data_IF_120141227351
#
_entry.id   IF_120141227351
#
_cell.length_a   1.000
_cell.length_b   1.000
_cell.length_c   1.000
_cell.angle_alpha   90.00
_cell.angle_beta   90.00
_cell.angle_gamma   90.00
#
_symmetry.space_group_name_H-M   'P 1'
#
loop_
_entity.id
_entity.type
_entity.pdbx_description
1 polymer ?
#
# COMPACT_ATOMS: atom_id res chain seq x y z
N UNK A 1 6.28 23.79 -22.39
CA UNK A 1 5.30 22.98 -23.83
C UNK A 1 3.96 22.45 -23.62
N UNK A 2 3.77 21.93 -22.56
CA UNK A 2 2.13 21.67 -22.18
C UNK A 2 1.54 22.78 -22.23
N UNK A 3 1.20 23.96 -21.98
CA UNK A 3 0.76 25.26 -22.36
C UNK A 3 0.20 25.41 -23.85
N UNK A 4 0.82 25.33 -24.63
CA UNK A 4 0.94 24.91 -26.70
C UNK A 4 0.06 24.00 -26.62
N UNK A 5 -0.36 22.64 -26.05
CA UNK A 5 -1.05 21.69 -26.56
C UNK A 5 -2.43 21.62 -25.93
N UNK A 6 -2.46 22.54 -25.02
CA UNK A 6 -3.50 23.19 -24.41
C UNK A 6 -4.55 24.56 -25.33
N UNK A 7 -4.08 25.08 -26.04
CA UNK A 7 -4.80 26.29 -26.97
C UNK A 7 -4.52 25.72 -28.44
N UNK A 8 -4.39 25.24 -28.88
CA UNK A 8 -4.11 24.24 -30.54
C UNK A 8 -4.64 23.47 -30.30
N UNK A 9 -5.12 23.22 -31.55
CA UNK A 9 -6.19 21.68 -32.43
C UNK A 9 -4.60 21.30 -33.29
N UNK A 10 -4.47 19.73 -33.73
CA UNK A 10 -3.62 19.11 -34.41
C UNK A 10 -3.40 20.03 -35.63
N UNK A 11 -4.61 20.76 -36.44
CA UNK A 11 -4.78 21.39 -37.29
C UNK A 11 -3.96 23.27 -37.37
N UNK A 12 -3.81 23.57 -35.89
CA UNK A 12 -3.47 24.84 -35.69
C UNK A 12 -4.57 26.22 -35.05
N UNK A 13 -5.55 25.20 -35.64
CA UNK A 13 -6.87 26.23 -34.96
C UNK A 13 -7.07 26.78 -33.16
N UNK A 14 -6.37 28.16 -32.95
CA UNK A 14 -6.84 28.15 -31.78
C UNK A 14 -8.23 28.11 -31.13
N UNK A 15 -8.60 26.55 -30.27
CA UNK A 15 -9.73 26.78 -29.14
C UNK A 15 -9.68 28.26 -28.26
N UNK A 16 -10.87 28.49 -28.10
CA UNK A 16 -11.42 29.73 -27.30
C UNK A 16 -10.98 29.34 -25.59
N UNK A 17 -10.76 30.25 -24.52
CA UNK A 17 -10.26 29.53 -23.54
C UNK A 17 -11.08 28.99 -23.13
N UNK A 18 -10.61 27.96 -21.76
CA UNK A 18 -11.78 27.11 -20.90
C UNK A 18 -12.31 28.66 -19.38
N UNK A 19 -13.42 28.19 -19.37
CA UNK A 19 -14.06 28.78 -18.95
C UNK A 19 -12.87 28.83 -17.21
N UNK A 20 -12.88 29.97 -16.59
CA UNK A 20 -11.84 29.57 -15.31
C UNK A 20 -13.11 29.18 -14.17
N UNK A 21 -14.24 30.12 -14.43
CA UNK A 21 -14.92 29.70 -13.27
C UNK A 21 -15.47 28.02 -13.29
N UNK A 22 -15.48 27.35 -14.35
CA UNK A 22 -16.19 25.87 -14.31
C UNK A 22 -14.45 25.07 -14.55
N UNK A 23 -13.84 25.42 -15.15
CA UNK A 23 -12.55 24.71 -15.22
C UNK A 23 -10.98 25.12 -14.67
N UNK A 24 -11.03 25.88 -14.33
CA UNK A 24 -9.28 26.69 -13.76
C UNK A 24 -8.95 25.48 -12.75
N UNK A 25 -9.53 24.86 -11.71
CA UNK A 25 -9.20 23.72 -10.78
C UNK A 25 -8.69 22.35 -11.84
N UNK A 26 -9.08 22.33 -12.48
CA UNK A 26 -8.75 21.09 -13.22
C UNK A 26 -7.87 21.53 -14.58
N UNK A 27 -7.96 22.53 -14.92
CA UNK A 27 -6.94 22.91 -15.63
C UNK A 27 -5.68 23.08 -14.84
N UNK A 28 -5.62 23.69 -13.81
CA UNK A 28 -4.61 24.07 -13.11
C UNK A 28 -4.03 22.65 -12.30
N UNK A 29 -4.54 21.66 -12.46
CA UNK A 29 -4.64 20.24 -11.94
C UNK A 29 -3.87 19.71 -13.46
N UNK A 30 -4.49 20.16 -14.86
CA UNK A 30 -3.77 19.51 -15.59
C UNK A 30 -2.42 19.92 -15.77
N UNK A 31 -1.80 21.25 -15.59
CA UNK A 31 -0.70 21.68 -15.80
C UNK A 31 0.22 21.31 -14.88
N UNK A 32 0.33 21.08 -13.62
CA UNK A 32 0.74 20.78 -12.31
C UNK A 32 0.86 19.25 -12.87
N UNK A 33 0.27 18.57 -13.59
CA UNK A 33 0.83 16.98 -14.01
C UNK A 33 1.36 16.99 -14.92
N UNK A 34 2.55 17.04 -14.93
CA UNK A 34 3.32 16.63 -16.36
C UNK A 34 3.25 15.57 -16.71
N UNK A 35 2.38 15.17 -17.35
CA UNK A 35 2.96 13.67 -17.72
C UNK A 35 3.74 13.21 -18.66
N UNK A 36 4.58 13.94 -19.47
CA UNK A 36 5.65 13.82 -20.52
C UNK A 36 6.26 13.28 -19.80
N UNK A 37 6.84 13.65 -18.81
CA UNK A 37 8.29 12.67 -17.78
C UNK A 37 7.72 11.25 -17.94
N UNK A 38 6.53 10.83 -17.69
CA UNK A 38 5.79 9.48 -17.98
C UNK A 38 6.08 8.74 -19.44
N UNK A 39 5.99 9.65 -20.51
CA UNK A 39 6.20 9.16 -21.96
C UNK A 39 7.14 7.81 -22.15
N UNK A 40 8.16 7.84 -21.53
CA UNK A 40 9.39 6.71 -21.91
C UNK A 40 8.51 5.32 -20.75
N UNK A 41 7.82 5.34 -19.94
CA UNK A 41 7.56 4.19 -19.42
C UNK A 41 5.86 4.03 -20.02
N UNK A 42 5.05 4.69 -20.02
CA UNK A 42 4.42 4.90 -21.20
C UNK A 42 4.11 3.99 -22.58
N UNK A 43 5.46 5.06 -23.34
CA UNK A 43 5.88 4.21 -24.97
C UNK A 43 6.53 2.60 -24.54
N UNK A 44 5.27 1.71 -24.21
CA UNK A 44 6.28 0.55 -24.61
C UNK A 44 6.05 0.07 -25.81
N UNK A 45 7.12 -0.27 -26.73
CA UNK A 45 7.24 -0.80 -27.98
C UNK A 45 5.93 -1.93 -28.52
N UNK A 46 5.10 -0.94 -28.99
CA UNK A 46 4.10 -1.34 -29.85
C UNK A 46 5.23 -2.25 -31.17
N UNK A 47 4.59 -3.65 -31.42
CA UNK A 47 5.23 -3.90 -32.82
C UNK A 47 5.01 -2.56 -33.58
N UNK A 48 6.30 -2.74 -34.77
CA UNK A 48 6.98 -1.60 -35.47
C UNK A 48 5.65 -2.26 -37.10
N UNK A 49 4.97 -2.86 -36.96
CA UNK A 49 3.89 -2.92 -38.07
C UNK A 49 2.15 -2.82 -37.67
N UNK A 50 2.01 -2.05 -38.46
CA UNK A 50 0.42 -1.65 -38.29
C UNK A 50 0.07 0.35 -37.87
N UNK A 51 -1.17 0.78 -38.01
CA UNK A 51 -1.13 2.58 -37.98
C UNK A 51 -0.41 2.93 -36.53
N UNK A 52 0.26 3.84 -36.47
CA UNK A 52 0.37 4.43 -35.56
C UNK A 52 -0.30 4.36 -34.06
N UNK A 53 -0.04 4.05 -32.99
CA UNK A 53 -0.61 4.14 -31.83
C UNK A 53 -1.31 5.67 -31.53
N UNK A 54 -1.93 5.83 -30.72
CA UNK A 54 -2.70 6.77 -30.46
C UNK A 54 -1.62 7.24 -28.95
N UNK A 55 -1.37 8.78 -29.18
CA UNK A 55 -0.11 9.25 -27.78
C UNK A 55 -0.73 8.93 -26.79
N UNK A 56 0.27 8.20 -26.11
CA UNK A 56 0.76 7.68 -24.80
C UNK A 56 0.00 7.97 -23.17
N UNK A 57 0.59 9.56 -23.92
CA UNK A 57 0.07 10.12 -22.70
C UNK A 57 -1.27 11.06 -22.30
N UNK A 58 -1.74 11.70 -23.62
CA UNK A 58 -2.71 11.44 -23.87
C UNK A 58 -4.04 10.25 -23.19
N UNK A 59 -4.07 9.40 -23.69
CA UNK A 59 -4.52 8.15 -22.72
C UNK A 59 -4.44 8.14 -21.81
N UNK A 60 -3.03 8.48 -20.83
CA UNK A 60 -3.31 7.91 -19.49
C UNK A 60 -4.00 9.40 -19.03
N UNK A 61 -3.53 10.91 -19.35
CA UNK A 61 -4.39 11.84 -19.31
C UNK A 61 -5.98 11.86 -19.12
N UNK A 62 -6.59 11.01 -19.88
CA UNK A 62 -8.17 10.68 -20.17
C UNK A 62 -8.38 9.64 -19.07
N UNK A 63 -7.79 8.47 -18.47
CA UNK A 63 -7.63 8.28 -17.71
C UNK A 63 -7.94 9.05 -15.78
N UNK A 64 -6.70 9.34 -16.18
CA UNK A 64 -6.57 10.09 -14.71
C UNK A 64 -7.36 11.33 -14.82
N UNK A 65 -8.13 11.66 -15.17
CA UNK A 65 -9.32 12.51 -15.51
C UNK A 65 -10.32 12.21 -15.23
N UNK A 66 -10.54 11.21 -15.34
CA UNK A 66 -11.93 9.84 -14.98
C UNK A 66 -11.61 9.65 -13.56
N UNK A 67 -10.26 9.38 -13.29
CA UNK A 67 -10.09 9.10 -11.72
C UNK A 67 -10.55 10.51 -10.67
N UNK A 68 -10.15 11.80 -11.50
CA UNK A 68 -10.11 13.18 -10.82
C UNK A 68 -11.50 13.36 -10.57
N UNK A 69 -12.64 13.11 -11.19
CA UNK A 69 -13.98 13.14 -11.18
C UNK A 69 -14.73 11.95 -10.85
N UNK A 70 -14.01 11.39 -10.62
CA UNK A 70 -14.43 9.67 -9.96
C UNK A 70 -15.82 8.76 -10.43
N UNK A 71 -15.45 8.95 -12.17
CA UNK A 71 -16.22 8.29 -12.73
C UNK A 71 -15.73 6.90 -12.68
N UNK A 72 -16.88 5.54 -12.43
CA UNK A 72 -16.38 4.74 -12.58
C UNK A 72 -15.96 3.50 -13.94
N UNK A 73 -17.07 4.14 -14.82
CA UNK A 73 -17.34 3.85 -15.99
C UNK A 73 -16.29 3.93 -17.13
N UNK A 74 -15.66 3.60 -17.52
CA UNK A 74 -14.71 3.71 -18.77
C UNK A 74 -15.60 4.25 -20.13
N UNK A 75 -16.98 3.51 -20.20
CA UNK A 75 -17.70 3.63 -21.45
C UNK A 75 -18.41 5.11 -21.70
N UNK A 76 -18.77 5.17 -20.09
CA UNK A 76 -19.40 6.94 -19.87
C UNK A 76 -18.78 7.73 -19.89
N UNK A 77 -17.51 7.79 -19.19
CA UNK A 77 -16.48 8.34 -18.80
C UNK A 77 -16.00 8.70 -20.84
N UNK A 78 -15.50 8.12 -21.62
CA UNK A 78 -15.68 7.89 -23.26
C UNK A 78 -16.86 8.83 -23.88
N UNK A 79 -17.57 8.58 -23.38
CA UNK A 79 -19.17 9.13 -23.77
C UNK A 79 -19.42 11.05 -23.47
N UNK A 80 -18.93 11.02 -22.72
CA UNK A 80 -19.14 12.25 -21.63
C UNK A 80 -18.09 13.07 -22.65
N UNK A 81 -16.09 12.60 -22.64
CA UNK A 81 -15.34 13.26 -23.63
C UNK A 81 -15.74 13.84 -24.76
N UNK A 82 -16.67 12.91 -25.46
CA UNK A 82 -17.03 13.09 -26.48
C UNK A 82 -17.99 14.07 -26.78
N UNK A 83 -19.36 14.39 -26.10
CA UNK A 83 -19.54 15.12 -26.34
C UNK A 83 -19.19 16.39 -25.64
N UNK A 84 -18.40 16.75 -24.87
CA UNK A 84 -17.79 18.00 -24.57
C UNK A 84 -16.64 18.29 -25.11
N UNK A 85 -16.28 19.24 -25.97
CA UNK A 85 -15.59 19.56 -26.25
C UNK A 85 -13.96 20.02 -25.36
N UNK A 86 -14.87 20.57 -24.20
CA UNK A 86 -14.15 20.97 -22.85
C UNK A 86 -13.17 19.95 -22.55
N UNK A 87 -14.08 18.13 -22.40
CA UNK A 87 -13.41 17.53 -21.89
C UNK A 87 -12.58 17.13 -22.68
N UNK A 88 -12.97 16.37 -24.13
CA UNK A 88 -11.51 16.57 -24.96
C UNK A 88 -10.46 17.21 -24.74
N UNK A 89 -10.46 18.25 -25.03
CA UNK A 89 -9.39 19.09 -24.86
C UNK A 89 -8.63 19.12 -23.69
N UNK A 90 -9.07 19.09 -22.48
CA UNK A 90 -8.49 18.46 -20.96
C UNK A 90 -7.58 17.56 -21.15
N UNK A 91 -8.45 16.08 -21.75
CA UNK A 91 -7.98 14.81 -22.11
C UNK A 91 -6.61 15.01 -23.14
N UNK A 92 -6.34 16.32 -24.03
CA UNK A 92 -5.74 16.10 -24.89
C UNK A 92 -6.25 15.95 -26.43
N UNK A 93 -7.24 15.53 -26.90
CA UNK A 93 -7.85 15.25 -28.07
C UNK A 93 -9.24 16.25 -28.14
N UNK A 94 -9.23 16.65 -29.47
CA UNK A 94 -10.37 17.48 -30.35
C UNK A 94 -11.51 16.25 -30.14
N UNK A 95 -12.70 16.48 -30.43
CA UNK A 95 -14.29 15.86 -30.27
C UNK A 95 -13.73 14.64 -31.07
N UNK A 96 -13.19 14.93 -32.33
CA UNK A 96 -12.96 13.84 -33.39
C UNK A 96 -12.61 13.07 -33.36
N UNK A 97 -11.40 13.07 -32.54
CA UNK A 97 -10.05 12.67 -31.99
C UNK A 97 -10.63 11.58 -30.83
N UNK A 98 -11.29 11.63 -30.00
CA UNK A 98 -11.62 10.79 -28.67
C UNK A 98 -11.30 9.51 -29.02
N UNK A 99 -10.53 8.87 -28.66
CA UNK A 99 -10.26 7.25 -28.63
C UNK A 99 -11.53 6.39 -28.53
N UNK A 100 -11.80 5.44 -28.95
CA UNK A 100 -12.52 4.37 -28.89
C UNK A 100 -12.33 3.76 -27.46
N UNK A 101 -13.52 3.13 -26.56
CA UNK A 101 -13.39 2.67 -25.21
C UNK A 101 -12.19 1.34 -25.36
N UNK A 102 -12.00 0.63 -26.81
CA UNK A 102 -11.60 -0.32 -26.83
C UNK A 102 -9.98 0.10 -26.80
N UNK A 103 -9.67 1.16 -26.48
CA UNK A 103 -8.29 1.93 -27.18
C UNK A 103 -7.86 2.16 -26.03
N UNK A 104 -8.61 2.42 -24.93
CA UNK A 104 -8.58 2.26 -23.41
C UNK A 104 -7.79 1.20 -22.57
N UNK A 105 -9.05 0.19 -22.81
CA UNK A 105 -8.74 -1.27 -22.43
C UNK A 105 -7.66 -1.55 -23.61
N UNK A 106 -6.98 -1.40 -24.91
CA UNK A 106 -5.85 -2.17 -25.32
C UNK A 106 -4.74 -0.63 -24.83
N UNK A 107 -4.90 -0.28 -24.21
CA UNK A 107 -4.11 0.74 -23.53
C UNK A 107 -3.18 0.14 -22.37
N UNK A 108 -4.54 0.09 -21.06
CA UNK A 108 -4.29 -0.65 -19.82
C UNK A 108 -3.48 -1.74 -19.82
N UNK A 109 -3.98 -2.79 -20.94
CA UNK A 109 -3.83 -4.60 -21.14
C UNK A 109 -2.03 -3.73 -21.74
N UNK A 110 -1.87 -3.24 -22.45
CA UNK A 110 -0.30 -3.17 -22.75
C UNK A 110 0.73 -2.47 -22.14
N UNK A 111 0.24 -1.67 -21.00
CA UNK A 111 1.12 -1.69 -19.77
C UNK A 111 1.31 -2.82 -18.68
N UNK A 112 0.08 -3.28 -18.74
CA UNK A 112 -0.14 -4.68 -17.69
C UNK A 112 -0.63 -6.16 -18.63
N UNK A 113 0.50 -6.47 -19.26
CA UNK A 113 -0.22 -7.24 -20.38
C UNK A 113 -0.87 -9.00 -19.51
N UNK A 114 -1.79 -9.08 -18.95
CA UNK A 114 -2.28 -9.88 -18.16
C UNK A 114 -2.67 -11.32 -19.50
N UNK A 115 -1.72 -12.73 -18.99
CA UNK A 115 -1.87 -13.83 -19.46
C UNK A 115 -2.80 -14.55 -19.90
N UNK A 116 -4.21 -13.85 -18.85
CA UNK A 116 -5.21 -14.89 -18.87
C UNK A 116 -6.39 -13.94 -19.82
N UNK A 117 -5.91 -12.67 -20.19
CA UNK A 117 -7.12 -11.70 -21.41
C UNK A 117 -7.91 -12.63 -22.58
N UNK A 118 -6.76 -13.76 -23.02
CA UNK A 118 -7.59 -14.38 -24.63
C UNK A 118 -8.35 -15.34 -23.99
N UNK A 119 -7.32 -16.46 -22.73
CA UNK A 119 -8.13 -17.67 -22.59
C UNK A 119 -9.39 -16.91 -21.93
N UNK A 120 -10.72 -17.68 -21.94
CA UNK A 120 -11.40 -17.74 -20.98
C UNK A 120 -11.42 -18.73 -20.24
N UNK A 121 -10.69 -18.12 -19.04
CA UNK A 121 -9.91 -19.26 -17.95
C UNK A 121 -10.65 -20.36 -17.67
N UNK A 122 -10.16 -21.51 -18.12
CA UNK A 122 -10.88 -22.44 -17.02
C UNK A 122 -10.52 -23.18 -16.19
N UNK A 123 -10.94 -22.44 -15.07
CA UNK A 123 -10.60 -23.10 -13.60
C UNK A 123 -10.73 -24.83 -13.49
N UNK A 124 -9.39 -25.68 -13.32
CA UNK A 124 -9.98 -26.78 -12.84
C UNK A 124 -10.39 -26.76 -11.28
N UNK A 125 -11.47 -27.75 -11.45
CA UNK A 125 -11.39 -28.07 -9.57
C UNK A 125 -10.53 -28.10 -8.82
N UNK A 126 -10.51 -27.76 -7.91
CA UNK A 126 -8.65 -27.98 -6.71
C UNK A 126 -9.29 -29.62 -6.34
N UNK A 127 -8.43 -30.27 -6.67
CA UNK A 127 -8.43 -31.37 -6.44
C UNK A 127 -8.15 -32.07 -5.13
N UNK A 128 -7.40 -30.98 -4.19
CA UNK A 128 -7.62 -31.71 -3.09
C UNK A 128 -8.03 -30.53 -1.94
N UNK A 129 -9.23 -31.00 -1.35
CA UNK A 129 -9.60 -30.18 -0.44
C UNK A 129 -8.49 -30.96 0.66
N UNK A 130 -7.89 -29.94 1.36
CA UNK A 130 -6.98 -30.63 2.64
C UNK A 130 -8.19 -31.36 3.38
N UNK A 131 -7.79 -32.32 4.49
CA UNK A 131 -8.75 -32.76 5.47
C UNK A 131 -9.59 -31.72 5.83
N UNK A 132 -11.00 -32.14 6.15
CA UNK A 132 -12.19 -31.37 6.60
C UNK A 132 -11.02 -31.27 8.17
N UNK A 133 -11.51 -30.09 8.44
CA UNK A 133 -11.16 -29.40 10.30
C UNK A 133 -12.17 -29.35 10.99
N UNK A 134 -12.03 -29.68 12.09
CA UNK A 134 -13.42 -29.51 12.99
C UNK A 134 -13.11 -27.74 13.22
N UNK A 135 -14.44 -27.39 12.97
CA UNK A 135 -14.43 -25.40 13.72
C UNK A 135 -13.28 -25.48 15.00
N UNK A 136 -12.31 -24.31 14.93
CA UNK A 136 -11.22 -24.30 16.07
C UNK A 136 -10.24 -25.24 15.89
N UNK A 137 -10.09 -26.01 15.03
CA UNK A 137 -8.61 -27.06 14.79
C UNK A 137 -7.75 -26.31 14.72
N UNK A 138 -6.56 -26.35 15.89
CA UNK A 138 -5.40 -25.49 15.39
C UNK A 138 -4.44 -26.69 14.53
N UNK A 139 -3.95 -25.70 13.93
CA UNK A 139 -2.21 -26.72 12.90
C UNK A 139 -1.48 -27.33 14.40
N UNK A 140 -1.28 -28.24 14.00
CA UNK A 140 -0.44 -29.29 14.98
C UNK A 140 1.11 -27.89 15.42
N UNK A 141 1.28 -27.44 15.87
CA UNK A 141 2.85 -26.54 16.76
C UNK A 141 3.40 -26.87 15.87
N UNK A 142 3.99 -28.23 15.00
CA UNK A 142 5.44 -28.07 14.58
C UNK A 142 5.79 -27.71 13.24
N UNK A 143 4.32 -27.19 12.89
CA UNK A 143 4.74 -26.55 11.22
C UNK A 143 4.40 -24.69 11.56
N UNK A 144 5.35 -24.33 10.76
CA UNK A 144 4.81 -22.53 10.81
C UNK A 144 3.81 -22.12 10.16
N UNK A 145 3.61 -21.72 10.37
CA UNK A 145 1.91 -21.02 9.50
C UNK A 145 2.42 -20.08 8.00
N UNK A 146 1.47 -19.88 7.25
CA UNK A 146 1.56 -19.43 6.18
C UNK A 146 2.43 -18.58 5.79
N UNK A 147 1.91 -17.18 6.66
CA UNK A 147 2.46 -16.01 7.16
C UNK A 147 3.89 -16.65 7.50
N UNK A 148 4.22 -17.19 8.92
CA UNK A 148 5.42 -17.17 8.71
C UNK A 148 6.68 -17.77 8.11
N UNK A 149 6.28 -19.02 7.21
CA UNK A 149 6.88 -19.35 5.75
C UNK A 149 7.33 -18.21 5.19
N UNK A 150 6.16 -17.48 4.56
CA UNK A 150 6.58 -16.69 3.80
C UNK A 150 7.77 -15.54 4.35
N UNK A 151 7.41 -14.82 5.29
CA UNK A 151 8.41 -13.86 6.02
C UNK A 151 9.44 -14.77 5.64
N UNK A 152 9.94 -15.63 6.47
CA UNK A 152 11.44 -16.39 6.60
C UNK A 152 11.65 -16.53 4.76
N UNK A 153 11.02 -17.25 3.94
CA UNK A 153 11.23 -17.25 2.60
C UNK A 153 11.84 -15.42 2.00
N UNK A 154 11.37 -14.66 2.45
CA UNK A 154 11.56 -13.37 1.97
C UNK A 154 12.63 -12.61 2.67
N UNK A 155 12.52 -13.02 3.69
CA UNK A 155 14.10 -12.57 4.24
C UNK A 155 14.99 -13.10 3.94
N UNK A 156 15.12 -14.78 3.80
CA UNK A 156 16.62 -15.17 2.97
C UNK A 156 16.89 -14.64 1.71
N UNK A 157 16.40 -14.51 0.73
CA UNK A 157 15.73 -13.56 -0.55
C UNK A 157 16.25 -12.01 -0.73
N UNK A 158 16.11 -11.48 0.75
CA UNK A 158 16.37 -9.94 1.04
C UNK A 158 17.26 -8.94 -0.19
N UNK A 159 18.39 -10.28 -0.46
CA UNK A 159 19.79 -9.63 -0.95
C UNK A 159 19.61 -9.93 -2.26
N UNK A 160 19.02 -11.08 -2.63
CA UNK A 160 18.33 -11.05 -4.36
C UNK A 160 17.92 -10.37 -5.31
N UNK A 161 18.07 -10.28 -6.33
CA UNK A 161 17.55 -8.96 -7.50
C UNK A 161 16.35 -9.43 -7.04
N UNK A 162 15.19 -8.95 -7.14
CA UNK A 162 13.97 -8.97 -7.44
C UNK A 162 13.70 -9.53 -9.08
N UNK A 163 12.92 -10.67 -9.02
CA UNK A 163 12.21 -10.94 -10.30
C UNK A 163 11.59 -9.48 -11.41
N UNK A 164 11.37 -9.99 -12.47
CA UNK A 164 10.54 -9.37 -13.27
C UNK A 164 9.09 -9.62 -12.97
N UNK A 165 8.55 -8.78 -13.09
CA UNK A 165 6.70 -8.86 -13.21
C UNK A 165 5.60 -7.75 -13.67
N UNK A 166 4.69 -8.75 -14.41
CA UNK A 166 3.96 -7.92 -15.56
C UNK A 166 3.27 -7.08 -15.00
N UNK A 167 3.52 -6.55 -13.57
CA UNK A 167 3.05 -4.81 -12.82
C UNK A 167 4.14 -3.94 -12.99
N UNK A 168 5.35 -4.74 -13.30
CA UNK A 168 6.66 -3.38 -13.01
C UNK A 168 6.71 -2.00 -13.93
N UNK A 169 6.06 -1.89 -14.98
CA UNK A 169 5.69 -0.75 -15.38
C UNK A 169 4.82 0.18 -14.62
N UNK A 170 3.79 -0.32 -13.87
CA UNK A 170 2.99 0.76 -13.77
C UNK A 170 3.61 1.20 -12.01
N UNK A 171 3.88 0.02 -11.39
CA UNK A 171 5.45 0.34 -10.43
C UNK A 171 6.48 0.99 -10.50
N UNK A 172 6.66 1.62 -11.74
CA UNK A 172 7.75 2.46 -12.31
C UNK A 172 6.80 3.70 -12.07
N UNK A 173 5.87 3.59 -12.87
CA UNK A 173 5.34 5.37 -13.16
C UNK A 173 5.11 5.31 -11.84
N UNK A 174 4.34 4.77 -10.79
CA UNK A 174 4.46 5.63 -9.31
C UNK A 174 5.41 5.28 -8.60
N UNK A 175 6.28 5.11 -8.93
CA UNK A 175 7.70 5.11 -8.49
C UNK A 175 8.01 6.55 -8.61
N UNK A 176 8.20 7.05 -10.09
CA UNK A 176 8.43 7.89 -10.22
C UNK A 176 7.78 9.10 -9.95
N UNK A 177 6.74 9.19 -9.74
CA UNK A 177 5.41 10.13 -9.17
C UNK A 177 5.33 10.42 -7.78
N UNK A 178 6.49 8.98 -7.36
CA UNK A 178 6.06 9.41 -5.68
C UNK A 178 7.79 10.08 -5.51
N UNK A 179 8.83 9.74 -6.44
CA UNK A 179 10.07 10.35 -5.98
C UNK A 179 10.15 12.00 -6.56
N UNK A 180 8.72 12.36 -7.39
CA UNK A 180 8.88 13.48 -7.65
C UNK A 180 7.94 14.29 -6.58
N UNK A 181 7.18 13.59 -5.79
CA UNK A 181 6.19 14.20 -5.01
C UNK A 181 7.56 14.39 -3.53
N UNK A 182 8.32 13.24 -3.55
CA UNK A 182 9.76 13.90 -2.36
C UNK A 182 10.59 14.74 -2.61
N UNK A 183 10.63 15.05 -3.83
CA UNK A 183 11.73 16.39 -4.59
C UNK A 183 10.72 17.52 -4.53
N UNK A 184 9.37 17.21 -4.64
CA UNK A 184 8.58 19.06 -4.47
C UNK A 184 8.12 19.09 -3.06
N UNK A 185 8.40 18.31 -1.97
CA UNK A 185 8.50 18.35 -0.31
C UNK A 185 6.76 18.06 -0.14
N UNK A 186 6.28 17.51 -1.14
CA UNK A 186 4.99 17.06 -1.02
C UNK A 186 4.55 15.34 0.28
N UNK A 187 5.73 14.72 0.16
CA UNK A 187 5.95 13.90 0.90
C UNK A 187 7.49 13.96 1.54
N UNK A 188 7.60 13.61 2.66
CA UNK A 188 8.97 13.69 3.40
C UNK A 188 9.95 12.51 3.52
N UNK A 189 11.24 12.78 3.84
CA UNK A 189 12.44 11.92 3.41
C UNK A 189 12.39 10.85 4.27
N UNK A 190 11.93 10.90 5.23
CA UNK A 190 11.61 9.81 6.49
C UNK A 190 10.06 9.24 6.42
N UNK A 191 10.15 8.01 6.15
CA UNK A 191 8.72 7.61 6.06
C UNK A 191 7.95 6.57 7.30
N UNK A 192 6.94 6.72 7.54
CA UNK A 192 6.31 5.72 8.62
C UNK A 192 5.33 5.50 7.83
N UNK A 193 4.94 4.06 7.46
CA UNK A 193 4.13 3.52 6.44
C UNK A 193 2.96 2.84 7.22
N UNK A 194 1.75 3.07 7.18
CA UNK A 194 0.51 2.52 7.03
C UNK A 194 0.36 1.50 6.40
N UNK A 195 -0.02 -0.09 6.79
CA UNK A 195 -0.20 -1.13 5.54
C UNK A 195 -1.35 -1.59 5.89
N UNK A 196 -2.45 -2.11 4.53
CA UNK A 196 -3.73 -2.37 5.18
C UNK A 196 -4.23 -3.12 3.74
N UNK A 197 -4.95 -4.03 3.35
CA UNK A 197 -5.96 -4.21 2.36
C UNK A 197 -7.04 -3.90 2.39
N UNK A 198 -7.69 -3.50 1.13
CA UNK A 198 -8.94 -3.72 0.66
C UNK A 198 -9.86 -4.70 -0.19
N UNK A 199 -11.06 -4.74 0.14
CA UNK A 199 -11.72 -5.38 -0.69
C UNK A 199 -12.26 -4.79 -2.34
N UNK A 200 -11.79 -5.84 -3.38
CA UNK A 200 -12.55 -5.18 -4.80
C UNK A 200 -13.43 -6.48 -4.99
N UNK A 201 -14.78 -6.02 -5.35
CA UNK A 201 -15.81 -6.97 -5.79
C UNK A 201 -15.69 -7.22 -7.50
N UNK A 202 -14.94 -8.28 -7.68
CA UNK A 202 -15.39 -8.13 -9.43
C UNK A 202 -16.55 -8.16 -9.83
N UNK A 203 -17.10 -7.76 -10.93
CA UNK A 203 -18.56 -7.59 -11.84
C UNK A 203 -18.52 -8.90 -12.68
N UNK A 204 -17.56 -10.31 -12.20
CA UNK A 204 -17.25 -11.58 -12.94
C UNK A 204 -18.65 -12.36 -11.59
N UNK A 205 -18.97 -13.34 -12.50
CA UNK A 205 -19.95 -14.17 -11.47
C UNK A 205 -18.90 -15.20 -11.05
N UNK A 206 -19.23 -15.52 -9.64
CA UNK A 206 -18.32 -16.51 -8.88
C UNK A 206 -18.46 -17.86 -9.08
N UNK A 207 -19.06 -18.08 -9.81
CA UNK A 207 -19.29 -19.92 -10.08
C UNK A 207 -18.62 -20.29 -11.69
N UNK A 208 -18.26 -19.11 -12.53
CA UNK A 208 -18.18 -19.58 -13.88
C UNK A 208 -19.17 -19.85 -14.83
N UNK A 209 -18.77 -19.89 -15.74
CA UNK A 209 -19.81 -20.40 -17.43
C UNK A 209 -19.76 -22.16 -17.35
N UNK A 210 -20.73 -23.03 -17.23
CA UNK A 210 -20.47 -24.35 -17.46
C UNK A 210 -20.02 -24.44 -18.94
N UNK A 211 -19.44 -25.13 -19.23
CA UNK A 211 -18.70 -25.42 -20.58
C UNK A 211 -18.60 -27.13 -20.66
N UNK A 212 -19.35 -27.68 -19.75
CA UNK A 212 -19.23 -29.16 -20.33
C UNK A 212 -21.00 -29.60 -20.56
N UNK A 213 -21.06 -31.12 -21.42
CA UNK A 213 -22.28 -31.29 -21.46
C UNK A 213 -23.16 -32.07 -20.36
N UNK A 214 -22.18 -31.80 -19.29
CA UNK A 214 -23.21 -32.59 -17.91
C UNK A 214 -24.70 -32.34 -17.61
N UNK A 215 -25.60 -32.97 -17.69
CA UNK A 215 -26.96 -32.75 -17.11
C UNK A 215 -27.23 -31.75 -15.42
N UNK A 216 -25.51 -32.54 -14.87
CA UNK A 216 -25.81 -32.01 -13.48
C UNK A 216 -25.52 -30.90 -13.30
N UNK A 217 -26.52 -29.66 -12.24
CA UNK A 217 -26.00 -28.81 -11.72
C UNK A 217 -24.91 -28.60 -11.29
N UNK A 218 -24.18 -29.39 -9.99
CA UNK A 218 -23.08 -29.45 -9.12
C UNK A 218 -21.89 -30.42 -9.68
N UNK A 219 -21.84 -30.34 -11.64
CA UNK A 219 -20.78 -31.35 -12.20
C UNK A 219 -19.56 -30.81 -11.07
N UNK A 220 -18.64 -31.39 -11.46
CA UNK A 220 -17.35 -30.96 -11.44
C UNK A 220 -16.11 -30.63 -12.49
N UNK A 221 -17.01 -30.33 -13.51
CA UNK A 221 -16.13 -30.24 -14.35
C UNK A 221 -15.72 -28.79 -14.67
N UNK A 222 -14.68 -28.54 -15.43
CA UNK A 222 -13.84 -27.47 -15.67
C UNK A 222 -15.18 -25.94 -15.88
N UNK A 223 -15.04 -25.06 -15.43
CA UNK A 223 -15.71 -23.90 -15.63
C UNK A 223 -14.74 -22.43 -16.47
N UNK A 224 -15.52 -21.72 -17.49
CA UNK A 224 -15.05 -20.66 -17.55
C UNK A 224 -15.34 -19.49 -17.06
N UNK A 225 -14.41 -18.43 -16.54
CA UNK A 225 -14.72 -17.54 -15.64
C UNK A 225 -14.02 -16.29 -16.85
N UNK A 226 -14.60 -15.02 -16.31
CA UNK A 226 -14.86 -13.86 -16.87
C UNK A 226 -13.69 -13.36 -16.17
N UNK A 227 -13.43 -13.70 -14.73
CA UNK A 227 -12.31 -13.26 -14.53
C UNK A 227 -11.55 -14.15 -13.20
N UNK A 228 -10.53 -15.03 -14.22
CA UNK A 228 -9.98 -16.56 -13.73
C UNK A 228 -9.41 -16.17 -12.85
N UNK A 229 -9.00 -14.83 -12.13
CA UNK A 229 -7.66 -14.61 -10.85
C UNK A 229 -8.62 -13.69 -9.71
N UNK A 230 -10.05 -13.59 -9.56
CA UNK A 230 -10.66 -13.20 -8.58
C UNK A 230 -11.00 -14.88 -7.99
N UNK A 231 -11.12 -14.37 -6.70
CA UNK A 231 -11.54 -15.95 -5.78
C UNK A 231 -12.70 -15.31 -4.51
N UNK A 232 -12.90 -16.20 -4.03
CA UNK A 232 -13.89 -15.87 -2.63
C UNK A 232 -13.29 -15.20 -1.34
N UNK A 233 -13.51 -13.89 -0.89
CA UNK A 233 -12.85 -13.25 0.12
C UNK A 233 -13.95 -13.08 1.08
N UNK A 234 -13.58 -13.07 2.31
CA UNK A 234 -14.23 -12.61 3.55
C UNK A 234 -13.70 -11.06 4.26
N UNK A 235 -15.16 -10.01 3.69
CA UNK A 235 -15.11 -9.18 4.29
C UNK A 235 -15.94 -9.03 6.22
N UNK A 236 -14.49 -8.65 6.66
CA UNK A 236 -15.01 -8.96 8.12
C UNK A 236 -15.93 -7.80 8.95
N UNK A 237 -15.98 -6.63 8.11
CA UNK A 237 -16.66 -5.75 8.18
C UNK A 237 -17.97 -5.76 8.26
N UNK A 238 -18.02 -6.27 7.18
CA UNK A 238 -19.73 -6.43 6.45
C UNK A 238 -20.09 -7.94 6.74
N UNK A 239 -19.41 -8.46 7.51
CA UNK A 239 -19.55 -9.75 7.90
C UNK A 239 -19.97 -10.86 6.69
N UNK A 240 -19.88 -10.61 5.45
CA UNK A 240 -19.60 -11.39 4.19
C UNK A 240 -18.79 -11.82 3.23
N UNK A 241 -18.85 -12.81 2.31
CA UNK A 241 -18.08 -13.44 0.92
C UNK A 241 -18.70 -12.16 0.05
N UNK A 242 -17.27 -11.88 -0.60
CA UNK A 242 -17.16 -11.47 -1.95
C UNK A 242 -16.32 -11.94 -3.14
N UNK A 243 -16.74 -11.74 -3.99
CA UNK A 243 -15.41 -12.37 -5.38
C UNK A 243 -15.16 -11.66 -5.95
N UNK A 244 -13.56 -11.61 -5.57
CA UNK A 244 -12.67 -10.36 -6.30
C UNK A 244 -11.44 -10.58 -5.62
N UNK A 245 -10.80 -9.14 -5.59
CA UNK A 245 -9.43 -9.39 -5.56
C UNK A 245 -9.23 -8.53 -3.94
N UNK A 246 -7.96 -8.50 -3.29
CA UNK A 246 -7.63 -7.45 -2.24
C UNK A 246 -6.45 -6.95 -2.86
N UNK A 247 -6.79 -5.42 -2.84
CA UNK A 247 -5.39 -4.45 -3.21
C UNK A 247 -4.86 -3.76 -1.82
N UNK A 248 -3.93 -4.03 -1.82
CA UNK A 248 -2.95 -3.81 -0.69
C UNK A 248 -1.63 -2.75 -0.46
N UNK A 249 -2.12 -1.63 0.27
CA UNK A 249 -1.18 -0.68 0.29
C UNK A 249 0.16 -0.71 0.74
N UNK A 250 0.87 -0.02 0.89
CA UNK A 250 2.06 1.15 2.10
C UNK A 250 1.19 2.05 1.27
N UNK A 251 1.42 2.92 2.38
CA UNK A 251 1.29 4.78 2.46
C UNK A 251 1.64 5.33 3.51
N UNK A 252 2.72 6.63 2.77
CA UNK A 252 3.12 7.42 3.97
C UNK A 252 1.99 7.80 4.60
N UNK A 253 2.19 7.75 5.81
CA UNK A 253 1.18 8.68 7.17
C UNK A 253 1.86 8.88 7.97
N UNK A 254 3.17 9.49 7.95
CA UNK A 254 3.44 10.84 8.55
C UNK A 254 3.58 12.01 7.90
N UNK A 255 2.96 13.29 7.76
CA UNK A 255 2.76 14.55 7.50
C UNK A 255 4.57 14.76 6.87
N UNK A 256 4.42 16.14 6.22
CA UNK A 256 5.57 16.62 6.09
C UNK A 256 5.05 17.43 7.04
N UNK A 257 5.95 18.10 7.91
CA UNK A 257 5.85 19.19 8.81
C UNK A 257 5.21 20.64 8.50
N UNK A 258 4.67 21.31 9.32
CA UNK A 258 3.59 22.25 8.77
C UNK A 258 2.78 22.41 7.55
N UNK A 259 2.38 20.97 6.71
CA UNK A 259 1.44 20.49 6.08
C UNK A 259 0.34 19.74 6.74
N UNK A 260 -0.59 19.59 5.87
CA UNK A 260 -1.82 19.12 6.30
C UNK A 260 -1.70 17.35 5.88
N UNK A 261 -1.90 16.38 6.38
CA UNK A 261 -1.94 15.24 6.34
C UNK A 261 -2.36 14.66 5.31
N UNK A 262 -1.66 14.14 4.32
CA UNK A 262 -2.10 13.66 2.73
C UNK A 262 -1.80 12.40 2.38
N UNK A 263 -2.79 11.09 2.49
CA UNK A 263 -2.52 9.31 2.76
C UNK A 263 -2.14 9.29 1.01
N UNK A 264 -0.65 9.40 0.65
CA UNK A 264 -0.04 9.33 -0.04
C UNK A 264 0.43 7.83 -0.05
N UNK A 265 -0.06 6.87 -1.12
CA UNK A 265 0.09 5.60 -1.80
C UNK A 265 1.59 5.51 -2.44
N UNK A 266 2.37 4.55 -2.23
CA UNK A 266 3.97 4.35 -2.51
C UNK A 266 4.01 3.13 -2.77
N UNK A 267 3.39 2.53 -2.59
CA UNK A 267 3.47 1.35 -3.41
C UNK A 267 1.83 0.03 -2.97
N UNK A 268 1.76 -0.80 -3.93
CA UNK A 268 0.60 -1.75 -4.30
C UNK A 268 1.04 -2.70 -4.86
N UNK A 269 -0.20 -3.64 -4.23
CA UNK A 269 -0.18 -4.94 -5.02
C UNK A 269 -1.86 -5.50 -4.90
N UNK A 270 -1.84 -6.01 -6.11
CA UNK A 270 -3.28 -6.68 -6.23
C UNK A 270 -3.29 -8.52 -6.38
N UNK A 271 -4.02 -9.24 -5.42
CA UNK A 271 -3.88 -10.50 -4.86
C UNK A 271 -5.22 -10.95 -4.98
N UNK A 272 -5.88 -12.67 -5.40
CA UNK A 272 -6.75 -12.69 -5.12
C UNK A 272 -7.76 -12.67 -3.76
N UNK A 273 -8.97 -12.34 -3.60
CA UNK A 273 -9.50 -11.55 -2.29
C UNK A 273 -8.64 -12.73 -0.98
N UNK A 274 -8.80 -14.01 -1.26
CA UNK A 274 -8.90 -15.07 -0.49
C UNK A 274 -7.20 -15.04 0.45
N UNK A 275 -6.45 -14.22 -0.04
CA UNK A 275 -4.96 -13.96 0.48
C UNK A 275 -4.70 -13.09 1.71
N UNK A 276 -4.67 -13.64 2.54
CA UNK A 276 -4.46 -12.74 3.48
C UNK A 276 -2.93 -11.36 3.75
N UNK A 277 -3.45 -10.49 4.22
CA UNK A 277 -2.54 -9.47 3.84
C UNK A 277 -1.21 -9.64 4.74
N UNK A 278 -1.23 -10.59 5.70
CA UNK A 278 0.39 -10.70 6.15
C UNK A 278 0.71 -11.57 5.42
N UNK A 279 0.45 -12.75 4.33
CA UNK A 279 1.13 -13.15 3.24
C UNK A 279 1.77 -12.53 2.14
N UNK A 280 1.15 -11.15 2.11
CA UNK A 280 1.58 -10.31 0.83
C UNK A 280 2.61 -9.48 1.03
N UNK A 281 2.27 -8.78 2.35
CA UNK A 281 3.11 -7.65 3.27
C UNK A 281 4.57 -7.78 2.97
N UNK A 282 5.50 -9.19 2.77
CA UNK A 282 6.92 -9.03 2.72
C UNK A 282 7.01 -8.52 1.51
N UNK A 283 6.72 -9.60 0.31
CA UNK A 283 6.93 -9.43 -0.90
C UNK A 283 7.37 -8.16 -1.47
N UNK A 284 5.87 -7.33 -0.77
CA UNK A 284 5.87 -6.23 -0.93
C UNK A 284 7.09 -5.22 0.18
N UNK A 285 6.95 -5.07 1.32
CA UNK A 285 8.61 -4.03 1.41
C UNK A 285 9.27 -4.15 1.09
N UNK A 286 9.75 -5.64 0.74
CA UNK A 286 10.69 -5.85 0.15
C UNK A 286 10.94 -5.17 -1.46
N UNK A 287 10.02 -5.09 -1.72
CA UNK A 287 9.62 -4.16 -3.02
C UNK A 287 10.23 -3.20 -3.03
N UNK A 288 9.31 -2.28 -2.10
CA UNK A 288 9.09 -0.94 -1.49
C UNK A 288 11.15 -0.39 -1.39
N UNK A 289 11.36 -1.18 -0.21
CA UNK A 289 12.59 -0.70 -0.02
C UNK A 289 13.15 -0.61 -0.99
N UNK A 290 13.88 -1.90 -2.23
CA UNK A 290 14.63 -2.09 -3.24
C UNK A 290 14.15 -1.32 -4.16
N UNK A 291 12.83 -0.63 -4.82
CA UNK A 291 12.78 0.54 -5.38
C UNK A 291 13.50 1.71 -5.04
N UNK A 292 13.44 2.26 -3.79
CA UNK A 292 13.66 3.61 -3.28
C UNK A 292 15.44 3.92 -2.50
N UNK A 293 15.82 2.63 -2.79
CA UNK A 293 16.71 2.36 -2.51
C UNK A 293 18.02 3.34 -3.13
N UNK A 294 18.30 4.06 -2.43
CA UNK A 294 19.28 5.15 -3.44
C UNK A 294 18.66 6.70 -3.40
N UNK A 295 17.45 6.73 -3.30
CA UNK A 295 17.31 8.19 -3.49
C UNK A 295 16.35 8.91 -2.60
N UNK A 296 17.11 8.90 -1.83
CA UNK A 296 17.43 9.78 -0.55
C UNK A 296 15.96 9.29 0.48
N UNK A 297 15.39 8.28 0.49
CA UNK A 297 14.18 7.95 1.28
C UNK A 297 14.63 6.90 1.94
N UNK A 298 14.46 7.65 3.85
CA UNK A 298 14.59 6.29 4.57
C UNK A 298 12.84 5.46 4.94
N UNK A 299 12.79 4.13 4.77
CA UNK A 299 11.68 4.04 5.55
C UNK A 299 11.94 3.64 7.23
N UNK A 300 11.15 4.16 8.15
CA UNK A 300 11.53 4.32 9.31
C UNK A 300 10.14 3.18 10.11
N UNK A 301 8.98 2.95 9.91
CA UNK A 301 8.49 2.47 10.94
C UNK A 301 7.45 1.88 9.64
N UNK A 302 6.59 0.85 9.98
CA UNK A 302 5.70 0.13 9.75
C UNK A 302 4.55 0.09 10.43
N UNK A 303 3.25 0.71 10.38
CA UNK A 303 2.03 0.61 11.20
C UNK A 303 1.02 0.18 10.42
N UNK A 304 0.56 -1.19 11.34
CA UNK A 304 -0.25 -2.17 10.54
C UNK A 304 -1.45 -2.22 11.52
N UNK A 305 -2.63 -2.97 11.25
CA UNK A 305 -3.08 -3.71 12.31
C UNK A 305 -3.09 -5.55 13.15
N UNK A 306 -3.88 -5.63 13.69
CA UNK A 306 -3.92 -6.97 14.26
C UNK A 306 -3.78 -8.13 13.74
N UNK A 307 -4.05 -7.99 12.02
CA UNK A 307 -3.67 -9.40 11.03
C UNK A 307 -2.39 -9.35 10.79
N UNK A 308 -1.29 -8.32 11.12
CA UNK A 308 -0.10 -8.41 10.93
C UNK A 308 0.41 -8.90 12.41
N UNK A 309 -0.42 -8.55 13.55
CA UNK A 309 0.70 -9.33 14.34
C UNK A 309 1.03 -10.78 14.72
N UNK A 310 2.15 -11.25 14.16
CA UNK A 310 2.87 -12.77 13.67
C UNK A 310 3.94 -12.94 13.95
N UNK A 311 4.81 -13.36 14.56
CA UNK A 311 6.51 -13.17 14.55
C UNK A 311 7.26 -13.39 13.57
N UNK A 312 6.74 -14.04 12.59
CA UNK A 312 7.58 -13.56 11.15
C UNK A 312 7.44 -12.05 10.59
N UNK A 313 6.31 -11.74 11.06
CA UNK A 313 6.48 -10.36 10.65
C UNK A 313 7.11 -9.65 11.15
N UNK A 314 7.15 -9.52 12.21
CA UNK A 314 7.56 -8.53 13.31
C UNK A 314 9.34 -8.64 13.12
N UNK A 315 9.52 -10.00 12.76
CA UNK A 315 11.20 -10.51 12.42
C UNK A 315 11.55 -9.55 11.39
N UNK A 316 10.92 -9.84 10.43
CA UNK A 316 11.19 -9.70 9.22
C UNK A 316 10.87 -8.53 8.82
N UNK A 317 10.41 -7.42 9.46
CA UNK A 317 9.95 -6.12 9.59
C UNK A 317 11.46 -5.44 10.15
N UNK A 318 11.81 -5.81 11.43
CA UNK A 318 13.33 -5.65 11.60
C UNK A 318 14.17 -5.85 10.95
N UNK A 319 14.48 -7.06 10.76
CA UNK A 319 15.53 -7.11 9.61
C UNK A 319 15.33 -6.36 8.31
N UNK A 320 14.60 -5.97 8.26
CA UNK A 320 14.11 -4.69 6.78
C UNK A 320 14.67 -3.80 7.28
N UNK A 321 15.14 -3.46 8.48
CA UNK A 321 15.66 -1.92 9.14
C UNK A 321 14.29 -0.93 9.03
N UNK A 322 13.32 -1.45 9.62
CA UNK A 322 12.11 -0.86 9.85
C UNK A 322 11.35 -1.17 11.15
N UNK A 323 11.26 -0.13 12.00
CA UNK A 323 10.85 -0.26 13.18
C UNK A 323 8.72 -0.72 13.42
N UNK A 324 8.26 -2.57 13.54
CA UNK A 324 7.47 -2.74 13.50
C UNK A 324 6.11 -1.83 14.52
N UNK A 325 5.37 -1.03 14.28
CA UNK A 325 4.00 -0.74 15.08
C UNK A 325 2.70 -1.37 14.82
N UNK A 326 2.61 -2.86 15.03
CA UNK A 326 1.39 -3.77 14.78
C UNK A 326 0.57 -3.55 16.23
N UNK A 327 -0.73 -3.60 15.77
CA UNK A 327 -1.73 -4.01 17.29
C UNK A 327 -1.59 -5.49 17.52
N UNK A 328 -1.70 -5.54 18.91
CA UNK A 328 -1.45 -7.14 19.16
C UNK A 328 -2.76 -7.53 18.63
N UNK A 329 -3.20 -9.21 18.83
CA UNK A 329 -4.25 -10.03 18.69
C UNK A 329 -5.09 -9.67 20.12
N UNK A 330 -4.20 -9.98 21.16
CA UNK A 330 -4.56 -9.71 22.49
C UNK A 330 -3.58 -9.11 23.18
N UNK A 331 -4.47 -8.16 23.82
CA UNK A 331 -3.55 -6.67 24.24
C UNK A 331 -2.34 -7.71 25.57
N UNK A 332 -0.92 -7.46 25.32
CA UNK A 332 -0.27 -7.93 26.00
C UNK A 332 -0.12 -7.42 27.73
N UNK A 333 0.03 -8.50 28.50
CA UNK A 333 0.05 -7.79 29.77
C UNK A 333 1.56 -6.55 29.85
N UNK A 334 0.99 -5.39 30.60
CA UNK A 334 1.88 -4.13 30.77
C UNK A 334 3.07 -4.97 31.50
N UNK A 335 4.01 -4.37 31.36
CA UNK A 335 5.88 -5.07 31.45
C UNK A 335 5.41 -4.41 33.40
N UNK A 336 6.29 -5.59 33.88
CA UNK A 336 6.40 -5.17 35.14
C UNK A 336 7.14 -4.91 35.70
N UNK A 337 8.12 -4.32 36.32
CA UNK A 337 9.63 -4.27 37.41
C UNK A 337 9.47 -5.41 38.44
N UNK A 338 10.64 -5.79 38.65
CA UNK A 338 10.91 -6.57 39.56
C UNK A 338 10.74 -6.02 41.01
N UNK A 339 10.37 -6.19 42.36
CA UNK A 339 10.03 -6.08 43.03
C UNK A 339 11.17 -5.51 43.84
N UNK A 340 12.61 -5.87 43.45
CA UNK A 340 13.87 -4.96 44.03
C UNK A 340 13.76 -3.86 43.10
N UNK A 341 13.45 -3.50 41.93
CA UNK A 341 13.40 -2.60 41.39
C UNK A 341 12.67 -1.45 42.04
N UNK A 342 11.13 -1.91 42.14
CA UNK A 342 10.10 -0.92 42.91
C UNK A 342 10.31 -0.64 43.80
N UNK A 343 11.48 -1.57 45.30
CA UNK A 343 11.26 -1.34 46.31
C UNK A 343 12.98 -0.72 45.98
N UNK A 344 13.30 -0.14 45.29
CA UNK A 344 14.67 1.05 45.14
C UNK A 344 13.90 2.33 44.68
N UNK A 345 12.70 2.71 44.28
CA UNK A 345 12.21 3.83 43.51
C UNK A 345 11.89 3.87 42.12
N UNK A 346 12.58 2.89 41.34
CA UNK A 346 12.44 2.81 39.92
C UNK A 346 10.48 2.77 39.74
N UNK A 347 10.32 3.69 39.35
CA UNK A 347 9.13 3.19 38.00
C UNK A 347 9.47 2.95 36.67
N UNK A 348 8.06 3.01 35.97
CA UNK A 348 7.76 2.70 34.43
C UNK A 348 7.09 4.63 33.88
N UNK A 349 7.63 4.76 33.45
CA UNK A 349 7.46 6.62 32.98
C UNK A 349 6.59 5.96 31.71
N UNK A 350 6.05 6.79 31.34
CA UNK A 350 4.73 7.16 30.25
C UNK A 350 5.34 6.31 29.11
N UNK A 351 6.21 6.31 28.55
CA UNK A 351 6.85 5.17 27.51
C UNK A 351 7.53 4.24 28.22
N UNK A 352 7.08 3.28 29.00
CA UNK A 352 6.99 2.51 29.57
C UNK A 352 8.92 2.16 29.94
N UNK A 353 9.83 2.98 29.82
CA UNK A 353 11.13 3.17 30.11
C UNK A 353 11.32 3.05 31.84
N UNK A 354 11.87 2.44 32.54
CA UNK A 354 12.46 2.31 33.97
C UNK A 354 12.57 3.61 34.32
N UNK A 355 12.31 4.07 35.04
CA UNK A 355 12.83 5.63 35.44
C UNK A 355 13.49 5.59 36.95
N UNK A 356 14.78 6.04 37.43
CA UNK A 356 15.24 5.81 38.64
C UNK A 356 14.50 7.12 39.49
N UNK A 357 14.58 6.74 40.96
CA UNK A 357 14.05 7.91 41.89
C UNK A 357 14.46 9.56 42.12
N UNK A 358 15.39 9.56 41.10
CA UNK A 358 15.99 10.86 40.33
C UNK A 358 15.55 11.31 38.96
N UNK A 359 14.37 10.60 38.54
CA UNK A 359 13.76 11.05 37.51
C UNK A 359 14.47 10.58 36.29
N UNK A 360 15.51 10.36 36.27
CA UNK A 360 16.62 10.18 35.34
C UNK A 360 16.00 8.65 34.61
N UNK A 361 15.63 8.74 33.02
CA UNK A 361 15.54 7.17 32.11
C UNK A 361 16.88 6.47 32.43
N UNK A 362 16.68 5.05 32.48
CA UNK A 362 17.48 4.21 32.50
C UNK A 362 17.97 3.89 30.93
N UNK A 363 19.23 3.25 30.56
CA UNK A 363 19.68 3.08 29.34
C UNK A 363 19.44 1.30 28.99
N UNK A 364 18.50 1.03 28.14
CA UNK A 364 18.69 -0.38 27.63
C UNK A 364 19.85 -1.24 27.39
N UNK A 365 20.33 -2.28 28.23
CA UNK A 365 21.24 -3.09 28.13
C UNK A 365 21.33 -4.56 27.13
N UNK A 366 20.55 -4.67 26.58
CA UNK A 366 19.82 -5.70 25.85
C UNK A 366 18.75 -6.61 26.62
N UNK A 367 18.76 -7.76 26.56
CA UNK A 367 17.85 -8.98 26.67
C UNK A 367 18.52 -9.86 27.61
N UNK A 368 18.07 -9.92 28.76
CA UNK A 368 18.63 -11.26 29.64
C UNK A 368 18.35 -12.56 29.01
N UNK A 369 16.95 -12.47 28.94
CA UNK A 369 15.92 -13.98 27.94
C UNK A 369 15.09 -13.24 27.30
N UNK A 370 14.16 -14.10 26.84
CA UNK A 370 12.69 -13.91 26.19
C UNK A 370 11.68 -13.53 27.39
N UNK A 371 11.80 -12.27 27.28
CA UNK A 371 10.33 -11.18 27.89
C UNK A 371 11.67 -10.55 28.98
N UNK A 372 12.18 -10.55 28.89
CA UNK A 372 13.50 -10.14 30.44
C UNK A 372 13.94 -9.04 29.59
N UNK A 373 13.64 -7.50 29.81
CA UNK A 373 14.70 -6.93 29.28
C UNK A 373 16.09 -6.19 30.24
N UNK A 374 17.10 -5.68 30.33
CA UNK A 374 18.35 -5.65 31.04
C UNK A 374 18.11 -3.96 31.12
N UNK A 375 18.15 -3.23 31.80
CA UNK A 375 18.10 -1.80 31.81
C UNK A 375 19.71 -1.35 33.37
N UNK A 376 20.49 -0.11 32.53
CA UNK A 376 21.43 0.14 33.76
C UNK A 376 20.85 1.68 33.59
N UNK A 377 21.77 2.19 35.12
CA UNK A 377 21.28 3.77 35.22
C UNK A 377 22.74 4.23 34.46
N UNK A 378 22.24 5.48 33.50
CA UNK A 378 23.23 6.32 32.48
C UNK A 378 24.29 6.57 33.47
N UNK A 379 24.65 6.94 34.52
CA UNK A 379 25.47 7.45 34.89
C UNK A 379 27.29 6.82 35.05
N UNK A 380 26.50 4.83 34.93
CA UNK A 380 27.46 4.07 35.00
C UNK A 380 28.69 3.78 33.54
N UNK A 381 28.18 4.88 32.72
CA UNK A 381 29.24 5.39 31.48
C UNK A 381 29.81 6.51 31.77
N UNK A 382 31.08 6.21 32.21
CA UNK A 382 31.85 7.23 32.46
C UNK A 382 32.28 8.51 31.48
N UNK A 383 31.33 8.45 30.24
CA UNK A 383 31.71 9.50 29.87
C UNK A 383 29.85 10.76 30.38
N UNK A 384 29.21 10.03 31.02
CA UNK A 384 28.16 10.40 31.04
C UNK A 384 27.91 11.71 32.30
N UNK A 385 27.43 11.88 32.59
CA UNK A 385 27.03 13.49 34.03
C UNK A 385 26.54 12.44 35.17
N UNK A 386 27.60 12.76 36.12
CA UNK A 386 27.71 12.26 37.49
C UNK A 386 26.22 12.72 38.27
N UNK A 387 25.20 11.35 38.75
CA UNK A 387 24.27 11.02 39.19
C UNK A 387 24.16 12.35 40.56
N UNK A 388 23.18 13.38 40.36
CA UNK A 388 22.89 13.96 41.73
C UNK A 388 22.84 13.58 43.10
N UNK A 389 21.69 12.13 42.83
CA UNK A 389 21.56 11.43 44.17
C UNK A 389 21.97 10.00 43.81
N UNK A 390 22.87 9.98 44.47
CA UNK A 390 23.58 8.52 44.85
C UNK A 390 22.58 7.37 45.10
N UNK A 391 22.19 6.14 44.48
CA UNK A 391 21.15 5.40 44.69
C UNK A 391 22.15 4.20 44.68
N UNK A 392 21.32 3.34 46.25
CA UNK A 392 22.36 1.74 46.17
C UNK A 392 22.06 0.95 44.45
N UNK A 393 21.36 1.46 43.62
CA UNK A 393 21.35 0.92 42.34
C UNK A 393 22.11 1.22 41.65
N UNK A 394 23.17 2.20 41.29
CA UNK A 394 23.52 3.32 41.04
C UNK A 394 24.55 2.04 40.17
N UNK A 395 25.03 1.01 40.62
CA UNK A 395 26.22 0.14 39.93
C UNK A 395 24.99 -1.51 39.54
N UNK A 396 23.89 -1.18 40.03
CA UNK A 396 22.66 -2.19 39.38
C UNK A 396 22.03 -2.13 38.30
N UNK A 397 22.34 -3.31 37.61
CA UNK A 397 21.01 -3.79 36.15
C UNK A 397 19.49 -4.03 37.27
N UNK A 398 19.41 -3.40 35.92
CA UNK A 398 17.50 -3.36 36.47
C UNK A 398 16.55 -4.42 35.64
N UNK A 399 15.49 -5.14 35.92
CA UNK A 399 15.34 -5.76 35.06
C UNK A 399 13.44 -5.77 34.69
N UNK A 400 12.68 -5.79 33.76
CA UNK A 400 11.87 -5.38 33.12
C UNK A 400 11.09 -6.54 32.62
N UNK A 401 10.02 -7.10 33.09
CA UNK A 401 9.51 -8.16 32.65
C UNK A 401 8.28 -7.81 31.69
N UNK A 402 8.59 -8.13 30.30
CA UNK A 402 8.07 -7.90 29.32
C UNK A 402 7.55 -8.75 29.01
N UNK A 403 5.98 -9.50 29.22
CA UNK A 403 5.41 -10.82 28.60
C UNK A 403 5.58 -10.20 27.44
N UNK A 404 6.03 -10.99 26.26
CA UNK A 404 5.63 -10.52 24.35
C UNK A 404 7.23 -9.76 24.03
N UNK A 405 8.35 -10.20 24.30
CA UNK A 405 9.44 -9.07 23.37
C UNK A 405 9.17 -8.45 22.34
N UNK A 406 8.45 -8.73 20.90
CA UNK A 406 7.78 -8.41 20.35
C UNK A 406 7.61 -6.60 20.24
N UNK A 407 7.05 -6.59 21.40
CA UNK A 407 6.07 -5.15 21.85
C UNK A 407 7.03 -4.51 22.27
N UNK A 408 8.21 -5.02 23.34
CA UNK A 408 9.00 -3.69 23.64
C UNK A 408 10.10 -3.19 22.96
N UNK A 409 10.15 -4.32 22.31
CA UNK A 409 11.81 -3.96 21.84
C UNK A 409 11.91 -3.30 20.10
N UNK A 410 10.72 -2.51 20.17
CA UNK A 410 10.66 -1.63 19.03
C UNK A 410 10.88 0.04 19.07
N UNK A 411 11.41 0.48 20.28
CA UNK A 411 11.34 1.45 20.73
C UNK A 411 9.70 2.65 20.18
N UNK A 412 9.16 1.89 20.10
CA UNK A 412 7.54 2.39 20.46
C UNK A 412 6.95 0.96 21.50
N UNK A 413 6.83 0.96 22.45
CA UNK A 413 6.35 0.25 23.05
C UNK A 413 4.55 0.25 23.46
N UNK A 414 4.08 -0.81 23.13
CA UNK A 414 3.03 -0.82 23.36
C UNK A 414 2.13 -0.42 24.11
N UNK A 415 0.94 0.44 24.55
CA UNK A 415 0.11 0.88 25.22
C UNK A 415 0.92 2.30 25.50
N UNK A 416 2.25 2.98 25.60
CA UNK A 416 2.81 4.37 25.78
C UNK A 416 2.13 5.01 24.72
N UNK A 417 2.28 6.32 25.61
CA UNK A 417 1.49 7.56 24.82
C UNK A 417 2.34 7.61 23.25
N UNK A 418 3.74 7.05 22.64
CA UNK A 418 4.41 7.47 21.65
C UNK A 418 3.86 6.25 20.73
N UNK A 419 3.68 5.13 21.24
CA UNK A 419 2.36 4.14 20.56
C UNK A 419 1.02 4.65 20.49
N UNK A 420 0.68 5.27 20.95
CA UNK A 420 -0.49 6.04 20.83
C UNK A 420 -0.52 6.27 19.77
N UNK A 421 0.17 7.58 19.63
CA UNK A 421 0.53 8.81 18.71
C UNK A 421 0.79 7.87 17.75
N UNK A 422 1.62 7.04 17.77
CA UNK A 422 2.31 6.68 15.97
C UNK A 422 1.52 5.54 15.73
N UNK A 423 0.53 4.78 16.55
CA UNK A 423 -0.48 4.36 15.52
C UNK A 423 -1.58 4.76 15.54
N UNK A 424 -2.02 5.61 15.79
CA UNK A 424 -3.14 7.07 15.19
C UNK A 424 -2.63 7.03 13.84
N UNK A 425 -1.68 7.27 13.48
CA UNK A 425 -1.40 7.47 11.87
C UNK A 425 -1.69 6.15 11.12
N UNK A 426 -2.30 5.40 11.22
CA UNK A 426 -2.76 3.94 10.59
C UNK A 426 -3.58 4.15 9.95
N UNK A 427 -4.64 5.38 10.40
CA UNK A 427 -5.86 6.26 9.71
C UNK A 427 -5.66 6.46 8.02
N UNK A 428 -4.56 6.97 7.91
CA UNK A 428 -3.90 7.01 6.75
C UNK A 428 -4.29 6.48 5.53
N UNK A 429 -4.12 4.84 5.87
CA UNK A 429 -4.50 3.64 4.58
C UNK A 429 -5.92 3.37 4.81
N UNK A 430 -6.56 3.90 5.48
CA UNK A 430 -8.25 3.75 5.83
C UNK A 430 -7.95 5.31 4.36
N UNK A 431 -8.22 6.32 5.09
CA UNK A 431 -7.83 7.25 4.10
C UNK A 431 -7.89 6.86 2.64
N UNK A 432 -6.94 6.73 2.45
CA UNK A 432 -6.15 6.39 1.20
C UNK A 432 -7.69 5.09 0.29
N UNK A 433 -7.84 4.22 1.07
CA UNK A 433 -8.96 3.75 0.68
C UNK A 433 -10.05 4.22 0.11
N UNK A 434 -10.13 5.07 0.71
CA UNK A 434 -11.62 6.14 0.91
C UNK A 434 -11.50 6.57 -0.43
N UNK A 435 -10.42 7.58 -0.98
CA UNK A 435 -9.86 8.48 -1.84
C UNK A 435 -10.12 7.04 -3.36
N UNK A 436 -9.47 5.55 -3.31
CA UNK A 436 -9.96 5.12 -4.35
C UNK A 436 -11.55 4.57 -4.54
N UNK A 437 -12.29 4.72 -4.08
CA UNK A 437 -13.82 4.92 -4.01
C UNK A 437 -14.21 5.86 -4.30
N UNK A 438 -14.00 7.55 -3.88
CA UNK A 438 -14.33 8.61 -4.75
C UNK A 438 -13.59 9.01 -6.25
N UNK A 439 -12.60 8.16 -6.56
CA UNK A 439 -11.99 7.89 -7.57
C UNK A 439 -12.30 6.71 -8.73
N UNK A 440 -14.13 5.88 -7.83
CA UNK A 440 -14.58 5.59 -8.76
C UNK A 440 -13.97 4.36 -9.06
N UNK A 441 -12.85 3.72 -8.35
CA UNK A 441 -12.36 2.07 -8.63
C UNK A 441 -13.05 0.89 -7.95
N UNK A 442 -13.51 1.55 -6.73
CA UNK A 442 -14.43 0.69 -5.72
C UNK A 442 -15.76 -0.22 -6.34
N UNK A 443 -16.50 0.72 -7.24
CA UNK A 443 -17.45 0.47 -7.68
C UNK A 443 -17.49 0.19 -9.33
N UNK A 444 -16.15 0.19 -9.70
CA UNK A 444 -15.65 0.24 -11.29
C UNK A 444 -16.08 -1.85 -12.05
N UNK A 445 -16.26 -2.40 -10.84
CA UNK A 445 -16.66 -4.02 -11.19
C UNK A 445 -15.89 -4.70 -12.27
N UNK A 446 -14.80 -4.41 -12.64
CA UNK A 446 -13.91 -4.88 -13.37
C UNK A 446 -13.39 -6.09 -13.41
N UNK A 447 -13.34 -6.85 -14.11
CA UNK A 447 -13.30 -8.54 -14.64
C UNK A 447 -11.90 -8.82 -14.40
N UNK A 448 -10.94 -8.12 -15.08
CA UNK A 448 -9.23 -8.42 -14.87
C UNK A 448 -8.52 -7.85 -13.96
N UNK A 449 -7.12 -8.20 -13.65
CA UNK A 449 -6.90 -7.62 -13.10
C UNK A 449 -5.96 -6.03 -13.81
N UNK A 450 -5.37 -6.31 -14.50
CA UNK A 450 -5.08 -5.40 -15.26
C UNK A 450 -5.91 -4.18 -15.60
N UNK A 451 -7.01 -3.63 -15.28
CA UNK A 451 -7.99 -2.82 -15.37
C UNK A 451 -7.91 -2.46 -13.85
N UNK A 452 -7.96 -3.53 -12.62
CA UNK A 452 -7.84 -3.24 -11.03
C UNK A 452 -6.40 -2.63 -10.73
N UNK A 453 -5.54 -3.26 -11.28
CA UNK A 453 -4.24 -2.81 -11.06
C UNK A 453 -3.71 -1.27 -12.00
N UNK A 454 -4.19 -1.14 -12.94
CA UNK A 454 -4.08 0.07 -13.63
C UNK A 454 -4.85 1.79 -13.01
N UNK A 455 -6.10 0.97 -12.72
CA UNK A 455 -6.78 1.95 -11.56
C UNK A 455 -6.67 2.32 -10.44
N UNK A 456 -6.21 1.15 -9.93
CA UNK A 456 -5.72 1.84 -8.92
C UNK A 456 -4.63 2.62 -8.62
N UNK A 457 -3.13 2.50 -9.42
CA UNK A 457 -2.27 3.10 -9.63
C UNK A 457 -2.50 4.43 -9.96
N UNK A 458 -3.41 4.24 -11.23
CA UNK A 458 -3.75 5.88 -11.90
C UNK A 458 -4.17 6.47 -10.86
N UNK A 459 -5.28 5.76 -9.91
CA UNK A 459 -5.79 6.64 -8.99
C UNK A 459 -4.87 7.33 -7.93
N UNK A 460 -4.01 6.69 -7.38
CA UNK A 460 -2.53 6.95 -6.70
C UNK A 460 -1.94 8.02 -7.41
N UNK A 461 -1.55 8.24 -8.36
CA UNK A 461 -0.90 9.17 -9.10
C UNK A 461 -1.66 10.54 -9.31
N UNK A 462 -2.99 9.85 -9.21
CA UNK A 462 -4.05 11.48 -9.12
C UNK A 462 -3.63 12.58 -7.87
N UNK A 463 -3.70 11.71 -6.76
CA UNK A 463 -3.59 12.29 -5.65
C UNK A 463 -1.79 12.81 -5.17
N UNK A 464 -1.36 12.30 -5.84
CA UNK A 464 0.15 12.91 -5.82
C UNK A 464 0.19 14.28 -6.59
N UNK A 465 -0.28 14.18 -7.53
CA UNK A 465 -0.47 15.76 -7.84
C UNK A 465 -1.93 16.54 -7.70
N UNK A 466 -2.86 16.06 -6.75
CA UNK A 466 -2.96 16.41 -6.15
C UNK A 466 -2.54 17.26 -4.71
N UNK A 467 -1.89 16.76 -4.20
CA UNK A 467 -0.42 16.78 -3.15
C UNK A 467 0.01 18.36 -3.24
N UNK A 468 1.00 17.87 -4.95
CA UNK A 468 1.55 19.06 -5.28
C UNK A 468 1.42 20.16 -5.27
N UNK A 469 -0.17 21.00 -5.55
CA UNK A 469 -0.97 21.84 -5.55
C UNK A 469 -0.96 22.69 -4.16
N UNK A 470 -0.99 21.95 -2.72
CA UNK A 470 -0.89 22.06 -2.02
C UNK A 470 0.63 22.59 -0.97
N UNK A 471 1.69 22.15 -1.97
CA UNK A 471 3.09 22.91 -1.29
C UNK A 471 2.90 24.21 -1.29
N UNK A 472 3.78 25.03 -0.33
CA UNK A 472 3.91 26.38 -0.96
C UNK A 472 4.94 26.70 -1.84
N UNK A 473 5.02 27.54 -2.67
CA UNK A 473 5.67 27.89 -3.71
C UNK A 473 7.05 28.29 -3.28
#
# INVERSE_FOLDING_TARGET
MLARHMDHTTDGTTLPPLDPAVWGDLAAWCRRADFEALRPALSRPAGQRGRPGRDPVALFRTLALQAVVGEASITDWVRRVRQSPDWARLCGWTPTTVPAVSTLYAFLYRVYPDPDRRSGAVRAPSGRRGPVRAPGEKLPPRRPGAIDRVAARVTREQRRPLRPRVTDAWDALLAQVVQESVRRGALPATWDLAADGTGLVSGAHSFGRKVCACTGRRCRCRRSFSDPTALLGWDSHRHRYYFGHSAQALVVANPVPGQPAHPLVVSLALHPANRHDGVAYPDRLRKTRARYAGTGVTLRRVIADAAYDVDGLWTFTRASGCVPVFAPHTPPTPPTLSPAATAAGIELGADLRPICAAGRPLAPRGQQRPGIMLWACPAQNRRAAPCPTPCAKARGRVTVNHRGTRYAASGVPYGSPIWRRTYALRTAVERANSLWASAGVKTAGHRRRYLWYGRLVIAAIVEHVKAWGRVPA
#
